data_IF_668615433547
#
_entry.id   IF_668615433547
#
_cell.length_a   1.000
_cell.length_b   1.000
_cell.length_c   1.000
_cell.angle_alpha   90.00
_cell.angle_beta   90.00
_cell.angle_gamma   90.00
#
_symmetry.space_group_name_H-M   'P 1'
#
loop_
_entity.id
_entity.type
_entity.pdbx_description
1 polymer ?
#
# COMPACT_ATOMS: atom_id res chain seq x y z
N UNK A 1 28.23 8.53 -5.95
CA UNK A 1 26.85 9.61 -6.33
C UNK A 1 26.78 10.14 -4.88
N UNK A 2 26.46 11.20 -5.09
CA UNK A 2 25.89 11.77 -3.49
C UNK A 2 25.64 11.04 -2.88
N UNK A 3 26.55 10.55 -1.43
CA UNK A 3 25.67 9.72 -0.94
C UNK A 3 24.19 10.49 0.21
N UNK A 4 23.29 9.76 0.12
CA UNK A 4 21.86 10.69 0.64
C UNK A 4 22.37 10.56 2.33
N UNK A 5 21.60 11.43 2.78
CA UNK A 5 21.98 11.67 4.50
C UNK A 5 20.65 11.12 4.73
N UNK A 6 20.42 11.19 6.22
CA UNK A 6 19.45 11.21 7.36
C UNK A 6 18.42 12.51 6.86
N UNK A 7 19.33 13.99 6.93
CA UNK A 7 18.79 15.44 6.98
C UNK A 7 17.92 15.10 4.87
N UNK A 8 19.03 15.10 4.47
CA UNK A 8 18.14 14.14 3.11
C UNK A 8 16.70 13.81 2.70
N UNK A 9 17.09 12.41 3.68
CA UNK A 9 15.80 11.57 3.81
C UNK A 9 14.61 12.75 4.30
N UNK A 10 14.56 13.19 5.57
CA UNK A 10 13.76 13.94 5.75
C UNK A 10 12.97 14.68 5.45
N UNK A 11 13.94 15.63 4.38
CA UNK A 11 13.63 16.53 3.37
C UNK A 11 13.00 16.14 2.08
N UNK A 12 13.02 14.68 2.06
CA UNK A 12 12.31 14.24 1.04
C UNK A 12 10.91 13.77 1.32
N UNK A 13 10.76 13.30 2.38
CA UNK A 13 9.41 12.79 3.20
C UNK A 13 8.55 14.05 3.67
N UNK A 14 8.98 15.33 3.77
CA UNK A 14 8.36 16.03 3.90
C UNK A 14 8.14 17.15 2.48
N UNK A 15 8.62 16.73 1.70
CA UNK A 15 8.28 17.41 0.43
C UNK A 15 6.68 16.02 -0.06
N UNK A 16 7.30 14.80 -0.22
CA UNK A 16 5.77 13.88 -0.04
C UNK A 16 4.68 14.40 0.37
N UNK A 17 4.85 14.78 1.81
CA UNK A 17 3.99 15.42 2.76
C UNK A 17 3.17 17.04 1.72
N UNK A 18 3.67 17.63 1.75
CA UNK A 18 3.38 18.98 1.57
C UNK A 18 2.69 18.78 0.20
N UNK A 19 3.20 17.82 -0.86
CA UNK A 19 2.30 17.38 -2.14
C UNK A 19 1.19 16.63 -2.30
N UNK A 20 0.98 15.60 -0.97
CA UNK A 20 -0.69 15.42 -0.57
C UNK A 20 -1.18 15.87 -0.21
N UNK A 21 -0.58 17.16 0.59
CA UNK A 21 -1.79 18.02 1.78
C UNK A 21 -1.91 19.30 0.74
N UNK A 22 -1.41 19.79 -0.71
CA UNK A 22 -1.84 20.72 -1.17
C UNK A 22 -2.82 19.87 -2.25
N UNK A 23 -3.04 18.96 -2.77
CA UNK A 23 -3.96 17.88 -3.37
C UNK A 23 -5.41 17.66 -2.98
N UNK A 24 -4.64 16.98 -1.34
CA UNK A 24 -5.87 16.42 -0.61
C UNK A 24 -7.16 18.03 0.10
N UNK A 25 -6.45 19.11 0.51
CA UNK A 25 -6.95 20.23 0.57
C UNK A 25 -7.59 20.85 -0.75
N UNK A 26 -7.73 20.46 -1.71
CA UNK A 26 -8.06 20.50 -3.67
C UNK A 26 -9.23 19.89 -3.39
N UNK A 27 -9.12 18.51 -3.25
CA UNK A 27 -10.05 17.32 -3.47
C UNK A 27 -11.23 17.63 -1.87
N UNK A 28 -10.91 17.53 -0.94
CA UNK A 28 -11.98 18.26 -0.32
C UNK A 28 -13.00 19.64 -0.34
N UNK A 29 -12.66 20.39 -1.72
CA UNK A 29 -13.33 21.45 -1.96
C UNK A 29 -14.28 20.65 -3.57
N UNK A 30 -13.93 18.95 -3.79
CA UNK A 30 -14.43 19.12 -4.84
C UNK A 30 -16.07 18.10 -4.33
N UNK A 31 -16.76 17.97 -3.46
CA UNK A 31 -17.45 17.37 -2.69
C UNK A 31 -17.82 16.29 -3.34
N UNK A 32 -16.66 15.06 -3.42
CA UNK A 32 -16.70 14.13 -3.57
C UNK A 32 -17.87 12.83 -2.86
N UNK A 33 -18.24 12.04 -3.37
CA UNK A 33 -19.50 11.31 -3.01
C UNK A 33 -18.24 10.05 -2.17
N UNK A 34 -17.98 9.78 -0.95
CA UNK A 34 -17.18 9.05 -0.53
C UNK A 34 -18.31 7.70 -0.14
N UNK A 35 -18.70 7.66 -0.23
CA UNK A 35 -19.77 6.05 -0.89
C UNK A 35 -19.22 5.07 -1.76
N UNK A 36 -18.77 6.36 -3.20
CA UNK A 36 -18.20 5.72 -4.03
C UNK A 36 -16.86 4.72 -3.89
N UNK A 37 -16.51 3.64 -4.56
CA UNK A 37 -15.86 3.00 -4.10
C UNK A 37 -14.55 3.16 -4.32
N UNK A 38 -14.08 3.74 -5.62
CA UNK A 38 -13.52 4.11 -6.28
C UNK A 38 -12.28 5.65 -5.39
N UNK A 39 -13.61 6.37 -5.65
CA UNK A 39 -12.99 7.54 -4.70
C UNK A 39 -12.99 7.32 -3.69
N UNK A 40 -13.62 6.38 -2.54
CA UNK A 40 -12.94 6.20 -0.98
C UNK A 40 -11.84 5.32 -1.56
N UNK A 41 -11.05 4.69 -1.94
CA UNK A 41 -10.11 4.02 -2.58
C UNK A 41 -9.28 4.95 -3.04
N UNK A 42 -9.12 5.70 -3.70
CA UNK A 42 -7.88 6.11 -4.53
C UNK A 42 -7.98 7.61 -3.16
N UNK A 43 -8.73 8.08 -2.66
CA UNK A 43 -8.80 8.91 -1.68
C UNK A 43 -7.69 8.14 -0.46
N UNK A 44 -8.09 7.32 0.02
CA UNK A 44 -7.55 6.01 1.09
C UNK A 44 -6.17 6.32 1.46
N UNK A 45 -5.59 5.72 -0.18
CA UNK A 45 -4.19 5.52 -0.47
C UNK A 45 -3.63 6.88 -0.64
N UNK A 46 -4.30 8.05 -1.08
CA UNK A 46 -3.05 9.36 -1.03
C UNK A 46 -2.82 9.48 0.67
N UNK A 47 -4.46 9.73 1.39
CA UNK A 47 -3.99 9.96 2.84
C UNK A 47 -3.46 8.74 3.64
N UNK A 48 -2.93 7.09 3.09
CA UNK A 48 -2.01 6.56 3.42
C UNK A 48 -0.75 6.83 3.42
N UNK A 49 -0.19 7.10 2.03
CA UNK A 49 0.93 7.96 1.69
C UNK A 49 1.03 8.59 2.56
N UNK A 50 0.08 10.22 2.82
CA UNK A 50 0.70 11.16 3.31
C UNK A 50 0.80 10.84 4.91
N UNK A 51 0.22 9.97 5.92
CA UNK A 51 0.29 9.52 7.06
C UNK A 51 1.56 8.60 7.41
N UNK A 52 2.16 7.90 6.36
CA UNK A 52 3.06 7.00 6.49
C UNK A 52 4.51 7.82 5.98
N UNK A 53 4.59 8.75 5.34
CA UNK A 53 5.40 9.56 4.72
C UNK A 53 5.33 10.87 6.36
N UNK A 54 4.61 10.95 6.86
CA UNK A 54 4.57 12.07 8.12
C UNK A 54 5.42 11.02 9.51
N UNK A 55 4.83 10.44 9.76
CA UNK A 55 5.15 9.24 10.26
C UNK A 55 7.23 9.27 10.32
N UNK A 56 7.60 8.69 9.02
CA UNK A 56 8.74 8.97 8.69
C UNK A 56 9.66 10.09 9.37
N UNK A 57 8.87 11.09 8.83
CA UNK A 57 9.39 11.82 9.27
C UNK A 57 10.01 12.82 10.87
N UNK A 58 8.84 12.45 12.09
CA UNK A 58 9.09 11.74 13.17
C UNK A 58 9.78 11.34 13.32
N UNK A 59 9.99 9.65 12.61
CA UNK A 59 11.16 8.74 12.79
C UNK A 59 12.48 8.62 12.88
N UNK A 60 12.53 9.88 11.89
CA UNK A 60 13.89 9.88 11.89
C UNK A 60 14.23 11.36 12.25
N UNK A 61 13.36 12.43 13.06
CA UNK A 61 14.09 13.35 14.09
C UNK A 61 13.88 12.88 15.20
N UNK A 62 13.69 11.67 15.88
CA UNK A 62 13.28 10.85 16.72
C UNK A 62 14.34 9.91 17.16
N UNK A 63 14.94 9.22 15.90
CA UNK A 63 15.66 8.33 15.81
C UNK A 63 17.34 8.76 16.75
N UNK A 64 17.26 8.21 17.81
CA UNK A 64 18.88 8.61 18.48
C UNK A 64 19.65 6.74 18.06
N UNK A 65 19.14 5.90 17.99
CA UNK A 65 19.61 3.80 17.96
C UNK A 65 20.00 3.75 16.41
N UNK A 66 19.96 4.73 15.54
CA UNK A 66 19.96 3.73 14.17
C UNK A 66 18.71 2.67 13.86
N UNK A 67 17.97 2.64 14.41
CA UNK A 67 17.21 1.24 14.68
C UNK A 67 15.91 1.49 13.57
N UNK A 68 16.21 0.14 12.85
CA UNK A 68 15.67 -0.29 11.60
C UNK A 68 14.25 -0.65 11.25
N UNK A 69 13.88 -1.29 12.54
CA UNK A 69 12.64 -2.32 12.57
C UNK A 69 11.42 -1.40 11.85
N UNK A 70 11.32 -0.26 12.67
CA UNK A 70 10.06 0.79 11.83
C UNK A 70 10.00 1.53 10.79
N UNK A 71 11.23 1.49 10.46
CA UNK A 71 11.61 2.05 8.85
C UNK A 71 11.22 1.03 7.82
N UNK A 72 12.18 -0.36 8.02
CA UNK A 72 11.73 -1.42 7.04
C UNK A 72 10.59 -1.88 6.97
N UNK A 73 9.47 -1.84 8.14
CA UNK A 73 8.01 -2.09 8.39
C UNK A 73 7.58 -1.16 7.34
N UNK A 74 7.49 0.36 7.64
CA UNK A 74 6.88 1.63 6.67
C UNK A 74 6.89 1.58 5.55
N UNK A 75 8.44 1.54 5.51
CA UNK A 75 9.09 1.86 3.83
C UNK A 75 8.33 0.14 3.00
N UNK A 76 8.44 -1.03 3.44
CA UNK A 76 7.85 -2.34 3.24
C UNK A 76 6.21 -1.45 2.30
N UNK A 77 5.60 -0.93 3.37
CA UNK A 77 4.06 -0.74 2.93
C UNK A 77 3.98 0.31 1.89
N UNK A 78 4.95 1.56 1.88
CA UNK A 78 5.27 2.21 0.41
C UNK A 78 5.27 1.56 -0.79
N UNK A 79 6.32 0.13 -0.81
CA UNK A 79 6.69 -0.40 -1.80
C UNK A 79 5.59 -1.22 -2.49
N UNK A 80 4.69 -1.78 -1.30
CA UNK A 80 3.68 -2.67 -1.95
C UNK A 80 2.42 -1.84 -1.97
N UNK A 81 2.20 -0.61 -1.86
CA UNK A 81 1.22 0.36 -2.06
C UNK A 81 1.52 0.52 -3.58
N UNK A 82 2.94 0.99 -3.88
CA UNK A 82 3.42 0.98 -5.30
C UNK A 82 3.34 -0.07 -6.44
N UNK A 83 3.29 -0.90 -5.91
CA UNK A 83 3.79 -2.61 -7.03
C UNK A 83 2.01 -2.86 -6.97
N UNK A 84 1.06 -2.16 -6.36
CA UNK A 84 -0.34 -2.72 -6.21
C UNK A 84 -1.07 -1.80 -7.53
N UNK A 85 -0.86 -0.06 -6.96
CA UNK A 85 -1.09 1.21 -7.88
C UNK A 85 -0.70 1.46 -8.69
N UNK A 86 0.52 1.11 -9.35
CA UNK A 86 1.45 1.13 -10.86
C UNK A 86 0.75 0.32 -11.48
N UNK A 87 0.33 -0.91 -11.23
CA UNK A 87 -0.13 -2.14 -11.99
C UNK A 87 -1.53 -1.95 -11.99
N UNK A 88 -3.10 -1.41 -11.20
CA UNK A 88 -3.35 -0.83 -11.18
C UNK A 88 -4.30 0.01 -12.20
N UNK A 89 -3.01 1.11 -12.69
CA UNK A 89 -3.63 2.35 -13.00
C UNK A 89 -2.88 1.85 -14.50
N UNK A 90 -2.19 0.77 -14.52
CA UNK A 90 -1.60 0.25 -16.30
C UNK A 90 -2.33 -0.71 -16.90
N UNK A 91 -3.71 -1.27 -16.19
CA UNK A 91 -4.39 -2.22 -16.34
C UNK A 91 -5.93 -1.45 -17.40
N UNK A 92 -6.34 -2.00 -18.06
CA UNK A 92 -7.50 -1.26 -19.28
C UNK A 92 -8.50 -0.52 -18.83
N UNK A 93 -8.95 -1.81 -17.73
CA UNK A 93 -9.91 -1.50 -16.61
C UNK A 93 -9.93 -1.61 -15.33
N UNK A 94 -8.88 -0.22 -14.62
CA UNK A 94 -8.61 0.26 -13.48
C UNK A 94 -9.32 0.23 -12.45
N UNK A 95 -10.88 0.39 -12.76
CA UNK A 95 -11.89 -0.27 -11.69
C UNK A 95 -12.22 -1.37 -11.61
N UNK A 96 -12.07 -2.54 -12.49
CA UNK A 96 -12.39 -3.74 -12.46
C UNK A 96 -11.21 -4.48 -11.69
N UNK A 97 -10.19 -3.43 -11.53
CA UNK A 97 -8.86 -4.56 -10.66
C UNK A 97 -9.38 -4.23 -9.18
N UNK A 98 -9.66 -2.44 -8.92
CA UNK A 98 -10.12 -2.36 -6.99
C UNK A 98 -11.15 -3.21 -6.95
N UNK A 99 -12.08 -3.20 -8.15
CA UNK A 99 -12.82 -4.55 -7.36
C UNK A 99 -12.17 -5.77 -7.29
N UNK A 100 -11.81 -5.95 -8.21
CA UNK A 100 -11.11 -7.47 -7.45
C UNK A 100 -10.14 -7.49 -6.26
N UNK A 101 -9.07 -6.49 -6.10
CA UNK A 101 -8.70 -6.36 -5.00
C UNK A 101 -9.39 -5.98 -3.68
N UNK A 102 -10.24 -5.18 -3.66
CA UNK A 102 -11.25 -5.37 -2.71
C UNK A 102 -12.21 -6.53 -2.64
N UNK A 103 -12.64 -7.11 -3.49
CA UNK A 103 -13.41 -8.19 -3.48
C UNK A 103 -12.27 -9.57 -2.45
N UNK A 104 -11.03 -9.44 -3.33
CA UNK A 104 -10.22 -10.63 -1.94
C UNK A 104 -9.81 -10.15 -0.93
N UNK A 105 -9.87 -8.87 -0.55
CA UNK A 105 -9.68 -8.74 0.76
C UNK A 105 -10.81 -9.03 1.73
N UNK A 106 -11.95 -8.73 1.26
CA UNK A 106 -13.10 -9.28 2.05
C UNK A 106 -13.04 -10.77 2.19
N UNK A 107 -12.64 -11.21 1.07
CA UNK A 107 -12.42 -12.76 1.03
C UNK A 107 -11.37 -13.23 1.78
N UNK A 108 -10.60 -12.53 2.35
CA UNK A 108 -9.64 -13.20 2.82
C UNK A 108 -9.64 -12.58 4.35
N UNK A 109 -10.70 -11.80 4.65
CA UNK A 109 -11.17 -11.36 6.23
C UNK A 109 -11.97 -12.54 6.47
N UNK A 110 -13.10 -13.03 5.83
CA UNK A 110 -14.03 -13.62 5.85
C UNK A 110 -13.60 -15.18 6.41
N UNK A 111 -12.30 -15.66 5.55
CA UNK A 111 -11.84 -16.18 5.73
C UNK A 111 -11.24 -16.79 7.26
N UNK A 112 -10.14 -15.85 7.64
CA UNK A 112 -9.23 -15.80 8.72
C UNK A 112 -10.05 -15.60 10.02
N UNK A 113 -11.61 -15.00 10.21
CA UNK A 113 -12.44 -14.98 11.10
C UNK A 113 -13.17 -16.22 11.00
N UNK A 114 -13.55 -16.91 9.82
CA UNK A 114 -13.88 -18.75 9.72
C UNK A 114 -12.78 -19.40 10.28
N UNK A 115 -11.45 -19.58 10.17
CA UNK A 115 -10.47 -19.95 10.25
C UNK A 115 -10.77 -20.09 12.08
N UNK A 116 -10.79 -18.51 12.63
CA UNK A 116 -10.77 -18.63 14.10
C UNK A 116 -12.01 -18.95 14.84
N UNK A 117 -13.13 -19.04 13.96
CA UNK A 117 -14.70 -20.07 13.86
C UNK A 117 -13.97 -20.98 14.19
N UNK A 118 -13.47 -22.07 13.44
CA UNK A 118 -13.02 -23.06 13.29
C UNK A 118 -12.43 -23.71 14.29
N UNK A 119 -10.99 -22.98 15.08
CA UNK A 119 -10.53 -23.22 16.13
C UNK A 119 -11.36 -22.83 17.00
N UNK A 120 -12.18 -22.32 17.56
CA UNK A 120 -13.05 -21.98 18.85
C UNK A 120 -13.95 -22.93 19.17
N UNK A 121 -14.28 -23.83 18.07
CA UNK A 121 -15.17 -24.27 18.03
C UNK A 121 -14.62 -26.27 18.04
N UNK A 122 -13.69 -26.39 17.48
CA UNK A 122 -12.61 -27.39 17.33
C UNK A 122 -11.53 -27.80 18.54
N UNK A 123 -10.98 -26.64 18.96
CA UNK A 123 -10.29 -26.81 19.88
C UNK A 123 -10.25 -26.31 21.62
N UNK A 124 -11.39 -25.26 21.74
CA UNK A 124 -11.98 -24.68 22.57
C UNK A 124 -13.16 -24.66 22.87
N UNK A 125 -14.37 -26.00 22.68
CA UNK A 125 -15.00 -26.34 22.90
C UNK A 125 -16.66 -25.21 22.22
N UNK A 126 -16.62 -24.51 21.45
CA UNK A 126 -16.96 -23.41 20.91
C UNK A 126 -17.20 -21.88 22.43
N UNK A 127 -16.83 -22.36 23.62
CA UNK A 127 -16.66 -21.57 24.50
C UNK A 127 -16.63 -20.39 24.37
N UNK A 128 -14.93 -19.86 24.02
CA UNK A 128 -14.52 -18.74 24.48
C UNK A 128 -15.03 -17.87 23.26
N UNK A 129 -15.41 -16.79 24.16
CA UNK A 129 -16.24 -15.73 24.52
C UNK A 129 -15.53 -15.02 23.32
N UNK A 130 -14.25 -14.69 23.21
CA UNK A 130 -14.25 -13.62 22.08
C UNK A 130 -13.70 -13.53 21.00
N UNK A 131 -13.74 -15.52 20.32
CA UNK A 131 -13.77 -15.93 19.33
C UNK A 131 -14.88 -16.17 18.33
N UNK A 132 -15.75 -15.57 16.99
CA UNK A 132 -16.60 -16.20 16.52
C UNK A 132 -16.77 -17.76 16.55
N UNK A 133 -18.80 -18.33 16.36
CA UNK A 133 -18.60 -19.36 16.68
C UNK A 133 -19.48 -19.38 14.72
N UNK A 134 -19.37 -20.94 14.54
CA UNK A 134 -19.81 -21.22 13.06
C UNK A 134 -21.20 -20.17 12.89
N UNK A 135 -22.21 -20.10 13.79
CA UNK A 135 -23.63 -19.62 13.28
C UNK A 135 -23.25 -18.00 13.16
N UNK A 136 -22.23 -17.22 14.40
CA UNK A 136 -21.73 -16.15 13.39
C UNK A 136 -21.38 -15.97 12.49
N UNK A 137 -21.07 -16.97 11.84
CA UNK A 137 -20.30 -16.73 10.79
C UNK A 137 -21.05 -16.50 9.67
N UNK A 138 -21.89 -18.03 9.67
CA UNK A 138 -23.31 -18.35 8.64
C UNK A 138 -23.85 -16.63 8.98
N UNK A 139 -24.13 -15.68 9.75
CA UNK A 139 -24.77 -14.46 9.77
C UNK A 139 -24.07 -13.48 8.99
N UNK A 140 -22.82 -13.61 9.61
CA UNK A 140 -21.73 -12.81 8.44
C UNK A 140 -21.83 -12.82 6.84
N UNK A 141 -21.66 -14.42 6.80
CA UNK A 141 -21.97 -14.97 5.65
C UNK A 141 -23.13 -13.90 5.03
N UNK A 142 -24.37 -14.35 5.30
CA UNK A 142 -25.78 -13.83 4.80
C UNK A 142 -25.69 -12.37 4.55
N UNK A 143 -24.86 -11.58 5.60
CA UNK A 143 -24.84 -10.18 5.98
C UNK A 143 -24.51 -9.58 4.44
N UNK A 144 -23.28 -10.05 3.96
CA UNK A 144 -22.20 -10.05 2.97
C UNK A 144 -23.35 -10.47 1.56
N UNK A 145 -23.92 -11.52 1.39
CA UNK A 145 -24.62 -11.65 0.34
C UNK A 145 -26.18 -11.08 0.35
N UNK A 146 -26.20 -10.31 1.05
CA UNK A 146 -27.73 -9.23 1.07
C UNK A 146 -27.53 -8.04 1.07
N UNK A 147 -25.78 -8.00 1.15
CA UNK A 147 -25.16 -6.00 0.69
C UNK A 147 -25.52 -5.75 -0.87
N UNK A 148 -26.24 -4.45 -0.83
CA UNK A 148 -26.17 -4.40 -2.07
C UNK A 148 -24.90 -3.83 -2.61
N UNK A 149 -24.03 -3.24 -1.96
CA UNK A 149 -23.16 -2.78 -2.05
C UNK A 149 -21.80 -3.83 -2.01
N UNK A 150 -22.01 -4.94 -2.15
CA UNK A 150 -21.27 -6.20 -2.02
C UNK A 150 -21.02 -6.60 -3.61
N UNK A 151 -22.59 -6.49 -4.09
CA UNK A 151 -23.21 -7.83 -4.83
C UNK A 151 -22.13 -7.45 -6.35
N UNK A 152 -21.34 -6.96 -6.35
CA UNK A 152 -20.21 -6.30 -7.49
C UNK A 152 -18.49 -6.89 -7.42
N UNK A 153 -18.60 -7.08 -6.32
CA UNK A 153 -17.30 -8.07 -5.69
C UNK A 153 -18.00 -9.73 -5.67
N UNK A 154 -18.98 -9.91 -5.77
CA UNK A 154 -18.95 -12.01 -6.32
C UNK A 154 -18.46 -11.80 -7.72
N UNK A 155 -17.81 -12.83 -7.97
CA UNK A 155 -18.04 -13.56 -9.03
C UNK A 155 -19.14 -14.67 -9.23
N UNK A 156 -19.32 -15.22 -7.81
CA UNK A 156 -20.69 -16.34 -7.67
C UNK A 156 -21.22 -16.50 -6.53
N UNK A 157 -22.40 -15.51 -6.42
CA UNK A 157 -23.07 -15.04 -5.56
C UNK A 157 -23.71 -16.32 -4.63
N UNK A 158 -23.74 -17.50 -5.45
CA UNK A 158 -24.76 -18.69 -4.67
C UNK A 158 -24.10 -19.82 -4.15
N UNK A 159 -22.87 -19.73 -4.50
CA UNK A 159 -21.39 -20.29 -4.51
C UNK A 159 -20.93 -19.87 -2.97
N UNK A 160 -21.06 -17.93 -2.88
CA UNK A 160 -20.01 -17.05 -1.65
C UNK A 160 -18.72 -17.25 -2.47
N UNK A 161 -19.00 -17.00 -3.62
CA UNK A 161 -17.10 -17.04 -4.40
C UNK A 161 -17.14 -15.38 -4.83
N UNK A 162 -16.29 -14.63 -4.53
CA UNK A 162 -15.65 -13.36 -4.49
C UNK A 162 -14.98 -13.42 -5.76
N UNK A 163 -14.31 -12.14 -6.64
CA UNK A 163 -13.73 -11.51 -7.30
C UNK A 163 -12.21 -12.18 -6.83
N UNK A 164 -11.22 -12.68 -7.65
CA UNK A 164 -9.65 -12.65 -6.96
C UNK A 164 -9.00 -11.57 -7.56
N UNK A 165 -7.97 -11.21 -7.11
CA UNK A 165 -7.22 -10.47 -7.12
C UNK A 165 -5.48 -11.07 -7.32
N UNK A 166 -4.65 -10.83 -8.21
CA UNK A 166 -3.23 -11.75 -8.12
C UNK A 166 -2.32 -11.12 -7.25
N UNK A 167 -1.53 -11.97 -6.53
CA UNK A 167 -0.42 -12.12 -5.70
C UNK A 167 0.64 -11.41 -5.98
N UNK A 168 1.16 -10.53 -5.39
CA UNK A 168 2.08 -9.52 -6.12
C UNK A 168 3.33 -10.05 -6.87
N UNK A 169 3.31 -11.13 -6.25
CA UNK A 169 4.45 -12.38 -7.45
C UNK A 169 4.04 -12.79 -8.70
N UNK A 170 3.01 -12.61 -8.37
CA UNK A 170 2.43 -12.74 -9.97
C UNK A 170 2.00 -11.66 -10.68
N UNK A 171 1.76 -10.63 -10.34
CA UNK A 171 1.85 -9.06 -10.97
C UNK A 171 3.34 -8.85 -11.93
N UNK A 172 4.50 -9.18 -10.94
CA UNK A 172 5.74 -9.16 -11.07
C UNK A 172 6.21 -9.97 -12.57
N UNK A 173 5.56 -10.67 -12.55
CA UNK A 173 6.05 -12.10 -13.68
C UNK A 173 4.96 -11.78 -14.76
N UNK A 174 3.65 -11.08 -14.47
CA UNK A 174 2.80 -11.00 -15.71
C UNK A 174 3.03 -9.34 -16.55
N UNK A 175 3.92 -8.90 -16.22
CA UNK A 175 4.31 -7.46 -16.59
C UNK A 175 4.87 -7.73 -18.01
N UNK A 176 4.44 -6.50 -19.18
CA UNK A 176 4.75 -6.47 -20.45
C UNK A 176 5.66 -5.82 -20.59
N UNK A 177 6.96 -5.58 -21.46
CA UNK A 177 8.23 -4.56 -21.55
C UNK A 177 7.39 -3.64 -21.43
N UNK A 178 6.62 -3.12 -21.86
CA UNK A 178 6.15 -1.91 -22.58
C UNK A 178 5.66 -1.14 -21.44
N UNK A 179 5.32 -1.65 -19.89
CA UNK A 179 4.82 -1.01 -18.64
C UNK A 179 5.47 -0.06 -18.75
N UNK A 180 4.35 1.08 -17.91
CA UNK A 180 5.14 2.31 -17.32
C UNK A 180 5.57 1.90 -16.04
N UNK A 181 6.82 2.29 -16.01
CA UNK A 181 7.81 2.16 -14.47
C UNK A 181 7.99 0.73 -14.21
N UNK A 182 8.17 -0.02 -15.68
CA UNK A 182 8.65 -1.85 -15.58
C UNK A 182 10.19 -1.82 -14.31
N UNK A 183 10.58 -1.07 -14.61
CA UNK A 183 12.19 -1.59 -14.50
C UNK A 183 12.38 -0.80 -12.55
N UNK A 184 11.64 -0.37 -12.25
CA UNK A 184 10.68 0.32 -10.89
C UNK A 184 10.07 -0.70 -10.01
N UNK A 185 9.24 -0.86 -10.70
CA UNK A 185 8.26 -2.43 -10.36
C UNK A 185 9.36 -3.58 -10.25
N UNK A 186 9.71 -4.27 -10.55
CA UNK A 186 10.80 -5.12 -10.75
C UNK A 186 11.72 -4.50 -9.80
N UNK A 187 12.26 -3.39 -9.23
CA UNK A 187 13.65 -3.21 -8.15
C UNK A 187 12.56 -3.24 -6.89
N UNK A 188 11.73 -2.79 -6.85
CA UNK A 188 10.82 -2.75 -6.07
C UNK A 188 10.18 -3.90 -5.29
N UNK A 189 9.67 -4.64 -5.93
CA UNK A 189 9.35 -6.01 -6.05
C UNK A 189 10.98 -6.93 -5.04
N UNK A 190 12.00 -6.99 -5.13
CA UNK A 190 13.38 -7.55 -4.80
C UNK A 190 13.53 -6.83 -3.75
N UNK A 191 13.15 -5.17 -3.23
CA UNK A 191 13.22 -4.93 -2.25
C UNK A 191 12.05 -5.31 -0.99
N UNK A 192 10.55 -4.86 -1.56
CA UNK A 192 9.79 -5.66 -0.62
C UNK A 192 9.69 -7.11 -0.40
N UNK A 193 10.74 -7.92 -1.20
CA UNK A 193 11.20 -9.18 -0.76
C UNK A 193 12.25 -9.18 0.66
N UNK A 194 13.53 -8.43 0.19
CA UNK A 194 14.46 -8.16 1.29
C UNK A 194 13.67 -7.87 2.45
N UNK A 195 12.82 -6.90 2.73
CA UNK A 195 11.70 -6.42 3.65
C UNK A 195 10.77 -7.31 4.32
N UNK A 196 9.95 -7.84 3.56
CA UNK A 196 9.47 -9.10 4.17
C UNK A 196 10.27 -10.57 4.67
N UNK A 197 11.41 -10.54 4.36
CA UNK A 197 11.99 -11.84 4.93
C UNK A 197 13.14 -11.14 6.24
N UNK A 198 13.19 -9.76 6.38
CA UNK A 198 13.50 -8.96 7.86
C UNK A 198 12.25 -8.69 8.56
N UNK A 199 11.00 -8.91 8.56
CA UNK A 199 10.53 -8.81 9.41
C UNK A 199 9.45 -10.02 10.25
N UNK A 200 10.13 -10.86 9.50
CA UNK A 200 9.85 -12.38 9.58
C UNK A 200 10.83 -13.17 11.12
N UNK A 201 10.27 -13.50 12.07
CA UNK A 201 11.77 -13.82 13.47
C UNK A 201 11.62 -14.44 12.64
N UNK A 202 13.85 -14.31 12.59
CA UNK A 202 14.94 -14.97 12.59
C UNK A 202 16.25 -13.85 12.71
N UNK A 203 17.36 -14.63 12.75
CA UNK A 203 18.53 -14.70 13.16
C UNK A 203 19.03 -13.42 12.43
N UNK A 204 18.43 -13.35 10.98
CA UNK A 204 18.75 -12.18 10.24
C UNK A 204 18.22 -11.10 10.87
N UNK A 205 17.34 -11.02 10.74
CA UNK A 205 16.87 -9.74 11.65
C UNK A 205 17.83 -8.84 12.79
N UNK A 206 18.84 -9.81 13.62
CA UNK A 206 19.35 -9.31 13.97
C UNK A 206 20.75 -8.83 13.56
N UNK A 207 21.23 -9.67 12.98
CA UNK A 207 22.16 -9.61 12.10
C UNK A 207 22.12 -8.17 11.30
N UNK A 208 21.15 -8.01 10.24
CA UNK A 208 20.68 -6.76 9.49
C UNK A 208 20.72 -5.28 10.99
N UNK A 209 20.55 -5.79 12.06
CA UNK A 209 20.46 -4.56 13.05
C UNK A 209 21.64 -3.87 13.50
N UNK A 210 22.48 -5.15 13.68
CA UNK A 210 24.21 -5.11 13.90
C UNK A 210 24.80 -4.44 12.83
N UNK A 211 24.77 -5.00 11.66
CA UNK A 211 25.63 -4.56 10.32
C UNK A 211 25.05 -3.90 9.84
N UNK A 212 24.33 -2.92 9.32
CA UNK A 212 23.62 -2.06 8.28
C UNK A 212 24.00 -0.90 9.19
N UNK A 213 25.01 0.19 8.49
CA UNK A 213 25.39 1.60 8.75
C UNK A 213 24.45 2.25 7.55
N UNK A 214 23.06 2.48 7.74
CA UNK A 214 22.92 3.72 6.64
C UNK A 214 23.48 4.71 6.38
N UNK A 215 24.36 5.48 7.17
CA UNK A 215 25.58 6.40 6.99
C UNK A 215 26.84 5.98 6.40
N UNK A 216 26.95 4.61 5.81
CA UNK A 216 28.09 4.16 5.92
C UNK A 216 27.90 3.54 4.39
N UNK A 217 26.19 2.73 4.10
CA UNK A 217 26.28 1.55 3.21
C UNK A 217 24.94 2.47 2.25
N UNK A 218 24.65 1.70 1.68
CA UNK A 218 23.87 2.30 0.37
C UNK A 218 22.17 2.60 0.66
N UNK A 219 21.84 2.35 2.34
CA UNK A 219 20.54 2.39 2.71
C UNK A 219 19.41 3.34 2.73
N UNK A 220 20.51 4.40 2.93
CA UNK A 220 19.51 6.08 2.71
C UNK A 220 19.58 5.83 1.22
N UNK A 221 19.84 5.70 0.51
CA UNK A 221 19.88 5.88 -1.35
C UNK A 221 18.55 4.84 -1.91
N UNK A 222 18.49 3.45 -1.13
CA UNK A 222 17.39 2.69 -1.44
C UNK A 222 16.11 3.17 -0.44
N UNK A 223 16.15 4.05 0.45
CA UNK A 223 15.40 4.81 1.38
C UNK A 223 14.89 5.86 0.50
N UNK A 224 15.57 6.65 -0.69
CA UNK A 224 15.24 7.83 -1.56
C UNK A 224 14.71 7.22 -2.78
N UNK A 225 14.75 6.24 -2.94
CA UNK A 225 14.60 5.28 -4.28
C UNK A 225 12.96 4.84 -3.62
N UNK A 226 12.49 4.79 -2.70
CA UNK A 226 11.36 4.02 -1.95
C UNK A 226 10.73 5.39 -1.61
N UNK A 227 10.93 6.68 -0.90
CA UNK A 227 10.73 7.86 -1.32
C UNK A 227 9.63 8.13 -2.35
N UNK A 228 10.88 8.04 -3.73
CA UNK A 228 9.97 8.44 -5.21
C UNK A 228 9.06 7.07 -5.62
N UNK A 229 8.74 6.28 -5.02
CA UNK A 229 7.48 5.19 -5.26
C UNK A 229 6.69 6.15 -4.40
N UNK A 230 6.59 6.34 -3.19
CA UNK A 230 5.50 7.18 -2.55
C UNK A 230 5.16 7.93 -3.44
N UNK A 231 5.53 9.06 -4.03
CA UNK A 231 5.06 10.29 -5.16
C UNK A 231 4.70 9.80 -6.26
N UNK A 232 4.98 8.76 -6.96
CA UNK A 232 4.56 8.37 -7.85
C UNK A 232 2.85 7.21 -7.58
N UNK A 233 3.33 6.57 -6.65
CA UNK A 233 1.47 6.35 -5.86
C UNK A 233 0.76 7.41 -6.04
N UNK A 234 1.24 8.60 -4.70
CA UNK A 234 0.35 9.76 -4.72
C UNK A 234 -0.51 9.79 -6.18
N UNK A 235 0.38 10.09 -7.08
CA UNK A 235 0.50 11.07 -8.74
C UNK A 235 -0.63 10.17 -9.10
N UNK A 236 -0.46 8.49 -9.36
CA UNK A 236 -1.51 7.97 -10.14
C UNK A 236 -2.76 7.83 -9.34
N UNK A 237 -2.66 8.17 -8.23
CA UNK A 237 -4.29 8.35 -7.45
C UNK A 237 -4.58 9.40 -7.74
N UNK A 238 -4.23 10.74 -7.72
CA UNK A 238 -4.82 12.01 -8.39
C UNK A 238 -5.19 12.26 -9.26
N UNK A 239 -4.43 11.26 -10.55
CA UNK A 239 -4.81 11.04 -11.98
C UNK A 239 -6.36 10.80 -12.17
N UNK A 240 -6.78 9.41 -11.08
CA UNK A 240 -8.51 9.20 -10.96
C UNK A 240 -8.90 10.71 -10.49
N UNK A 241 -8.46 11.77 -9.56
CA UNK A 241 -9.22 12.61 -9.67
C UNK A 241 -9.71 14.15 -11.38
N UNK A 242 -8.43 14.13 -11.34
CA UNK A 242 -8.33 14.40 -13.04
C UNK A 242 -9.09 14.54 -14.04
N UNK A 243 -9.47 12.87 -14.65
CA UNK A 243 -9.76 12.37 -15.33
C UNK A 243 -10.99 12.21 -15.12
N UNK A 244 -11.81 12.11 -13.65
CA UNK A 244 -13.58 12.34 -13.26
C UNK A 244 -13.47 13.73 -12.71
N UNK A 245 -13.12 14.64 -12.44
CA UNK A 245 -13.32 16.07 -11.92
C UNK A 245 -12.68 16.83 -12.41
N UNK A 246 -12.93 18.18 -12.37
CA UNK A 246 -12.65 19.56 -12.86
C UNK A 246 -11.37 19.67 -11.80
N UNK A 247 -10.24 18.47 -11.73
CA UNK A 247 -8.92 18.99 -10.53
C UNK A 247 -7.67 18.87 -11.68
N UNK A 248 -7.21 19.80 -11.27
CA UNK A 248 -5.82 19.89 -11.25
C UNK A 248 -4.61 20.10 -10.50
N UNK A 249 -3.52 18.76 -10.58
CA UNK A 249 -2.53 18.50 -9.82
C UNK A 249 -1.75 19.96 -9.49
N UNK A 250 -0.88 19.60 -7.97
CA UNK A 250 -0.54 20.98 -7.52
C UNK A 250 0.63 20.00 -6.97
N UNK A 251 2.20 20.94 -7.67
CA UNK A 251 3.51 20.04 -7.36
C UNK A 251 4.39 21.63 -6.94
N UNK A 252 3.93 22.33 -6.06
CA UNK A 252 4.25 23.04 -5.30
C UNK A 252 6.14 22.83 -5.46
N UNK A 253 6.22 21.74 -4.97
CA UNK A 253 7.74 21.75 -4.81
C UNK A 253 8.80 21.11 -6.26
N UNK A 254 8.12 21.20 -7.27
CA UNK A 254 8.68 20.47 -8.69
C UNK A 254 8.97 18.86 -8.97
N UNK A 255 8.14 17.64 -8.01
CA UNK A 255 8.69 16.73 -7.52
C UNK A 255 8.67 15.82 -8.89
N UNK A 256 7.89 16.58 -9.90
CA UNK A 256 7.74 15.46 -11.21
C UNK A 256 9.53 15.85 -11.63
N UNK A 257 9.87 16.78 -12.06
CA UNK A 257 10.86 17.40 -12.19
C UNK A 257 12.06 16.63 -11.80
N UNK A 258 12.22 16.60 -10.31
CA UNK A 258 13.23 16.46 -9.32
C UNK A 258 13.60 15.03 -10.07
N UNK A 259 11.92 13.67 -9.70
CA UNK A 259 12.43 12.88 -9.87
C UNK A 259 12.53 12.40 -11.29
N UNK A 260 12.44 13.27 -12.64
CA UNK A 260 12.69 13.07 -13.54
C UNK A 260 13.70 12.31 -14.06
N UNK A 261 14.61 13.80 -13.36
CA UNK A 261 16.01 13.71 -13.34
C UNK A 261 17.05 12.85 -12.37
N UNK A 262 16.23 12.71 -11.38
CA UNK A 262 16.72 11.63 -10.25
C UNK A 262 17.28 10.42 -11.06
N UNK A 263 18.52 9.59 -10.28
CA UNK A 263 18.79 8.31 -10.58
C UNK A 263 17.80 7.37 -10.82
N UNK A 264 16.48 7.52 -9.73
CA UNK A 264 15.76 6.20 -9.72
C UNK A 264 14.95 5.92 -10.98
N UNK A 265 15.10 5.98 -11.97
CA UNK A 265 14.46 5.12 -13.13
C UNK A 265 14.57 4.06 -13.27
#
# INVERSE_FOLDING_TARGET
MPDFTKTHLVRLHNRIVTFADENLKKIEKLEIDLNDEYNSFFLGMIIRQHTINNDFSILFETDRSRELTSKYILYRCLIDDFIQIVFISNEEDKYEMVTKLNADALNKNFKKLMDLAQLNEEKLNGDYPFYPTYDQMEEVKQKMIDSPKRQHHFSDKDNFKFKTYKATGNIIRELKDEEEHLHQLRRAYFIWRKYSDYVHYSNLTFEEEQTVDPDKDSTYTEFAEIISYSYFTILKCLNHFEENYEFEITDSNNLAEYYKNSVHR
#
